data_IF_048217104140
#
_entry.id   IF_048217104140
#
_cell.length_a   1.000
_cell.length_b   1.000
_cell.length_c   1.000
_cell.angle_alpha   90.00
_cell.angle_beta   90.00
_cell.angle_gamma   90.00
#
_symmetry.space_group_name_H-M   'P 1'
#
loop_
_entity.id
_entity.type
_entity.pdbx_description
1 polymer ?
#
# COMPACT_ATOMS: atom_id res chain seq x y z
N UNK A 1 10.27 -39.63 1.14
CA UNK A 1 9.37 -39.18 -0.71
C UNK A 1 10.04 -37.82 -0.73
N UNK A 2 10.61 -37.21 -1.60
CA UNK A 2 11.69 -35.87 -1.38
C UNK A 2 10.36 -34.51 -2.38
N UNK A 3 10.28 -33.02 -1.78
CA UNK A 3 10.02 -32.32 -2.96
C UNK A 3 10.12 -32.57 -4.20
N UNK A 4 11.40 -32.80 -4.26
CA UNK A 4 12.08 -33.16 -5.68
C UNK A 4 11.57 -34.08 -6.74
N UNK A 5 11.19 -35.28 -5.68
CA UNK A 5 10.33 -36.23 -6.55
C UNK A 5 8.76 -36.11 -6.85
N UNK A 6 8.37 -35.62 -6.02
CA UNK A 6 6.64 -34.82 -6.13
C UNK A 6 6.84 -33.99 -6.74
N UNK A 7 7.50 -33.01 -7.15
CA UNK A 7 7.49 -31.77 -8.14
C UNK A 7 8.14 -32.62 -9.54
N UNK A 8 8.87 -33.34 -9.90
CA UNK A 8 8.93 -34.53 -11.14
C UNK A 8 7.73 -34.70 -11.56
N UNK A 9 6.98 -35.24 -10.29
CA UNK A 9 5.76 -36.35 -10.70
C UNK A 9 4.96 -35.51 -11.42
N UNK A 10 4.44 -34.43 -10.76
CA UNK A 10 3.37 -33.47 -11.21
C UNK A 10 3.74 -32.69 -12.00
N UNK A 11 4.98 -32.48 -12.71
CA UNK A 11 5.74 -31.35 -13.64
C UNK A 11 5.09 -29.69 -13.10
N UNK A 12 5.51 -29.72 -11.82
CA UNK A 12 5.49 -28.14 -11.02
C UNK A 12 6.85 -27.78 -10.42
N UNK A 13 7.08 -26.79 -10.89
CA UNK A 13 8.30 -25.84 -10.86
C UNK A 13 8.37 -25.74 -9.23
N UNK A 14 9.49 -26.00 -8.49
CA UNK A 14 9.75 -26.31 -6.79
C UNK A 14 9.14 -25.14 -6.59
N UNK A 15 8.96 -23.81 -7.03
CA UNK A 15 8.89 -22.42 -6.32
C UNK A 15 7.15 -22.58 -6.37
N UNK A 16 6.47 -23.02 -6.80
CA UNK A 16 5.61 -23.25 -6.72
C UNK A 16 5.31 -24.01 -5.76
N UNK A 17 5.78 -24.92 -5.28
CA UNK A 17 5.43 -25.71 -3.94
C UNK A 17 6.04 -25.36 -2.56
N UNK A 18 7.52 -24.29 -2.42
CA UNK A 18 7.19 -23.43 -1.12
C UNK A 18 7.45 -22.06 -1.22
N UNK A 19 7.40 -21.52 -2.22
CA UNK A 19 6.83 -19.75 -2.32
C UNK A 19 5.75 -20.04 -1.83
N UNK A 20 5.30 -19.37 -0.54
CA UNK A 20 4.01 -18.92 -0.28
C UNK A 20 4.29 -17.24 -0.45
N UNK A 21 3.43 -16.62 -1.36
CA UNK A 21 3.76 -14.77 -1.57
C UNK A 21 3.15 -14.10 -0.55
N UNK A 22 3.41 -13.78 0.48
CA UNK A 22 2.96 -12.91 1.96
C UNK A 22 3.10 -11.26 0.85
N UNK A 23 1.59 -11.17 1.15
CA UNK A 23 1.96 -9.46 1.00
C UNK A 23 1.56 -8.68 2.40
N UNK A 24 2.96 -7.56 2.32
CA UNK A 24 2.35 -6.78 3.76
C UNK A 24 1.52 -6.00 4.21
N UNK A 25 0.64 -5.65 4.51
CA UNK A 25 -0.33 -4.73 4.88
C UNK A 25 0.15 -3.61 4.18
N UNK A 26 -0.51 -2.86 4.05
CA UNK A 26 -0.33 -1.07 3.86
C UNK A 26 -0.11 -0.58 4.81
N UNK A 27 0.98 0.35 5.14
CA UNK A 27 1.06 1.15 6.41
C UNK A 27 1.39 2.78 5.59
N UNK A 28 0.85 3.60 6.93
CA UNK A 28 0.59 4.97 6.66
C UNK A 28 1.92 5.40 7.56
N UNK A 29 2.84 6.08 6.75
CA UNK A 29 3.46 7.38 7.71
C UNK A 29 2.86 7.85 8.64
N UNK A 30 2.88 8.01 9.46
CA UNK A 30 2.22 9.02 10.55
C UNK A 30 2.95 10.61 10.28
N UNK A 31 4.07 10.65 9.78
CA UNK A 31 4.80 12.25 9.32
C UNK A 31 4.23 12.92 8.18
N UNK A 32 3.62 11.74 7.03
CA UNK A 32 3.11 12.24 5.97
C UNK A 32 1.73 12.65 6.21
N UNK A 33 0.62 11.94 7.35
CA UNK A 33 -0.53 11.52 7.49
C UNK A 33 -0.73 12.74 8.18
N UNK A 34 -0.44 13.52 9.38
CA UNK A 34 -0.27 14.49 9.62
C UNK A 34 -0.73 15.98 9.58
N UNK A 35 0.64 16.20 8.38
CA UNK A 35 0.15 17.37 7.77
C UNK A 35 -1.64 17.35 6.93
N UNK A 36 -1.60 16.44 6.50
CA UNK A 36 -2.70 16.27 5.55
C UNK A 36 -4.22 16.30 6.30
N UNK A 37 -4.13 15.44 7.37
CA UNK A 37 -5.21 15.46 8.56
C UNK A 37 -5.46 17.09 8.76
N UNK A 38 -4.32 17.80 9.44
CA UNK A 38 -4.43 18.77 9.71
C UNK A 38 -5.50 19.94 8.83
N UNK A 39 -4.86 19.62 7.42
CA UNK A 39 -5.49 20.50 6.48
C UNK A 39 -6.94 20.08 5.94
N UNK A 40 -7.02 19.16 6.49
CA UNK A 40 -8.61 18.27 6.17
C UNK A 40 -9.63 18.87 7.38
N UNK A 41 -8.97 19.14 8.83
CA UNK A 41 -9.41 19.45 9.67
C UNK A 41 -10.06 20.63 9.53
N UNK A 42 -9.04 21.71 9.23
CA UNK A 42 -8.80 23.38 8.75
C UNK A 42 -10.40 23.44 7.72
N UNK A 43 -9.80 22.62 6.76
CA UNK A 43 -11.20 23.02 5.54
C UNK A 43 -11.36 21.58 4.98
N UNK A 44 -12.84 20.81 5.38
CA UNK A 44 -13.09 19.42 4.83
C UNK A 44 -13.61 19.36 3.32
N UNK A 45 -14.00 20.60 2.94
CA UNK A 45 -14.05 20.07 1.17
C UNK A 45 -13.00 20.15 0.53
N UNK A 46 -11.47 20.52 1.22
CA UNK A 46 -10.77 19.90 0.30
C UNK A 46 -10.23 18.45 -0.23
N UNK A 47 -10.35 17.84 -1.72
CA UNK A 47 -9.74 16.84 -1.83
C UNK A 47 -8.42 16.77 -2.18
N UNK A 48 -7.84 15.58 -2.12
CA UNK A 48 -6.54 15.34 -2.23
C UNK A 48 -5.75 15.88 -3.16
N UNK A 49 -6.32 16.15 -4.94
CA UNK A 49 -5.33 17.57 -5.15
C UNK A 49 -5.13 18.19 -4.86
N UNK A 50 -6.27 19.22 -4.48
CA UNK A 50 -5.67 20.43 -3.46
C UNK A 50 -4.75 20.60 -2.26
N UNK A 51 -5.07 19.69 -1.46
CA UNK A 51 -3.94 19.08 -0.33
C UNK A 51 -2.77 18.61 -0.89
N UNK A 52 -2.27 17.77 -1.87
CA UNK A 52 -1.20 18.26 -2.33
C UNK A 52 -0.87 18.91 -3.08
N UNK A 53 -1.29 19.89 -3.91
CA UNK A 53 -0.74 21.51 -4.41
C UNK A 53 -0.47 22.25 -2.99
N UNK A 54 -1.35 22.52 -2.22
CA UNK A 54 -1.22 23.06 -0.78
C UNK A 54 0.63 23.13 -0.55
N UNK A 55 0.28 21.62 0.26
CA UNK A 55 1.21 20.84 0.96
C UNK A 55 3.00 20.49 0.18
N UNK A 56 2.81 20.86 -0.95
CA UNK A 56 4.07 20.67 -1.99
C UNK A 56 4.16 19.02 -2.29
N UNK A 57 3.29 18.60 -1.83
CA UNK A 57 3.51 16.58 -1.64
C UNK A 57 3.32 16.29 -3.22
N UNK A 58 3.87 14.71 -3.32
CA UNK A 58 3.64 14.00 -4.24
C UNK A 58 1.95 13.74 -4.70
N UNK A 59 1.16 13.91 -5.62
CA UNK A 59 -0.32 13.88 -5.31
C UNK A 59 -0.72 11.85 -5.23
N UNK A 60 0.06 11.62 -5.77
CA UNK A 60 0.00 9.83 -5.68
C UNK A 60 0.65 9.17 -3.95
N UNK A 61 0.80 10.20 -3.23
CA UNK A 61 0.92 9.60 -1.66
C UNK A 61 -0.27 10.31 -1.05
N UNK A 62 -0.46 11.67 -1.49
CA UNK A 62 -1.53 11.94 -0.80
C UNK A 62 -3.14 11.15 -1.07
N UNK A 63 -3.03 10.62 -2.65
CA UNK A 63 -3.60 9.83 -2.84
C UNK A 63 -4.15 8.56 -1.78
N UNK A 64 -2.94 8.11 -1.92
CA UNK A 64 -2.73 6.57 -1.21
C UNK A 64 -2.90 7.01 0.01
N UNK A 65 -3.12 7.88 1.05
CA UNK A 65 -3.27 8.11 2.41
C UNK A 65 -4.87 8.22 2.19
N UNK A 66 -5.28 9.28 1.77
CA UNK A 66 -7.05 9.61 1.61
C UNK A 66 -7.64 8.16 1.49
N UNK A 67 -7.18 7.26 0.55
CA UNK A 67 -7.74 5.74 0.49
C UNK A 67 -7.62 4.98 1.52
N UNK A 68 -6.11 5.21 1.89
CA UNK A 68 -5.94 3.98 3.37
C UNK A 68 -6.54 4.58 4.84
N UNK A 69 -7.11 5.78 4.94
CA UNK A 69 -7.42 6.32 6.18
C UNK A 69 -9.29 6.59 6.12
N UNK A 70 -9.47 6.71 4.52
CA UNK A 70 -11.23 6.59 4.55
C UNK A 70 -11.47 8.23 4.17
N UNK A 71 -10.84 9.37 4.13
CA UNK A 71 -10.74 10.57 3.61
C UNK A 71 -11.10 10.67 2.50
#
# INVERSE_FOLDING_TARGET
>A
MSVSQLCRWFELPRRTVYYKPTKAAPKVKSELAEPIKALIEEEPSFGYRTVAGLLDMNKNTVQRVFQLMGW
#
